data_IF_439966894834
#
_entry.id   IF_439966894834
#
_cell.length_a   1.000
_cell.length_b   1.000
_cell.length_c   1.000
_cell.angle_alpha   90.00
_cell.angle_beta   90.00
_cell.angle_gamma   90.00
#
_symmetry.space_group_name_H-M   'P 1'
#
loop_
_entity.id
_entity.type
_entity.pdbx_description
1 polymer ?
#
# COMPACT_ATOMS: atom_id res chain seq x y z
N UNK A 1 5.76 15.82 -14.82
CA UNK A 1 6.10 16.60 -13.66
C UNK A 1 6.69 15.19 -12.92
N UNK A 2 8.49 15.58 -12.49
CA UNK A 2 9.14 14.56 -11.76
C UNK A 2 8.19 14.40 -10.57
N UNK A 3 8.13 12.59 -10.92
CA UNK A 3 8.29 11.99 -9.52
C UNK A 3 9.43 11.23 -8.97
N UNK A 4 9.95 11.48 -7.36
CA UNK A 4 10.68 10.89 -6.78
C UNK A 4 10.25 9.49 -6.44
N UNK A 5 10.68 8.70 -6.84
CA UNK A 5 10.74 7.29 -6.20
C UNK A 5 12.09 6.63 -5.46
N UNK A 6 11.63 5.61 -4.55
CA UNK A 6 12.82 4.95 -3.32
C UNK A 6 12.61 3.75 -4.17
N UNK A 7 14.27 2.52 -4.56
CA UNK A 7 14.03 1.80 -4.88
C UNK A 7 14.90 0.57 -4.13
N UNK A 8 14.83 -0.90 -4.08
CA UNK A 8 15.72 -1.42 -3.57
C UNK A 8 14.67 -3.01 -2.50
N UNK A 9 15.74 -3.65 -1.55
CA UNK A 9 15.48 -4.68 -1.34
C UNK A 9 14.49 -4.13 0.13
N UNK A 10 15.12 -3.37 0.63
CA UNK A 10 14.23 -2.54 1.62
C UNK A 10 12.22 -2.44 1.48
N UNK A 11 12.29 -1.45 0.28
CA UNK A 11 10.83 -0.96 0.27
C UNK A 11 10.43 -2.26 -0.60
N UNK A 12 10.73 -3.35 -1.17
CA UNK A 12 10.29 -4.15 -1.68
C UNK A 12 10.12 -5.39 -0.29
N UNK A 13 11.24 -5.31 0.78
CA UNK A 13 10.11 -6.39 2.30
C UNK A 13 8.98 -5.68 2.63
N UNK A 14 9.42 -4.25 3.08
CA UNK A 14 8.52 -3.75 3.38
C UNK A 14 6.97 -3.56 2.68
N UNK A 15 6.77 -3.55 1.68
CA UNK A 15 5.66 -3.90 0.94
C UNK A 15 5.56 -5.42 0.71
N UNK A 16 6.13 -6.37 1.01
CA UNK A 16 5.58 -7.37 1.34
C UNK A 16 5.07 -7.80 2.89
N UNK A 17 5.90 -7.20 3.67
CA UNK A 17 5.06 -6.97 4.99
C UNK A 17 4.11 -6.41 5.23
N UNK A 18 3.62 -5.50 4.31
CA UNK A 18 2.49 -4.65 4.42
C UNK A 18 1.31 -5.47 3.55
N UNK A 19 1.19 -6.23 2.58
CA UNK A 19 0.40 -6.68 2.24
C UNK A 19 0.19 -8.42 3.00
N UNK A 20 1.18 -8.59 3.93
CA UNK A 20 0.60 -10.13 4.32
C UNK A 20 0.67 -9.65 6.04
N UNK A 21 0.25 -8.55 6.45
CA UNK A 21 0.19 -8.11 7.53
C UNK A 21 -1.27 -8.06 8.08
N UNK A 22 -2.01 -7.86 8.87
CA UNK A 22 -3.13 -7.99 9.93
C UNK A 22 -3.66 -6.14 9.99
N UNK A 23 -4.90 -6.04 9.68
CA UNK A 23 -5.39 -4.51 9.79
C UNK A 23 -5.09 -4.08 11.25
N UNK A 24 -4.74 -2.93 11.94
CA UNK A 24 -4.81 -2.73 13.27
C UNK A 24 -3.66 -3.28 13.75
N UNK A 25 -2.59 -3.89 13.01
CA UNK A 25 -1.43 -4.72 13.63
C UNK A 25 -0.38 -3.85 12.58
N UNK A 26 0.77 -3.49 13.49
CA UNK A 26 2.14 -3.04 13.01
C UNK A 26 3.15 -4.36 12.82
N UNK A 27 3.14 -4.67 11.79
CA UNK A 27 4.11 -6.15 11.01
C UNK A 27 5.74 -5.90 10.71
N UNK A 28 6.20 -6.03 11.75
CA UNK A 28 7.84 -6.18 11.76
C UNK A 28 8.72 -7.57 11.36
N UNK A 29 9.71 -7.27 10.70
CA UNK A 29 10.63 -8.39 10.39
C UNK A 29 11.56 -8.25 11.69
N UNK A 30 12.77 -9.42 11.48
CA UNK A 30 13.22 -10.08 12.75
C UNK A 30 14.41 -9.13 12.45
N UNK A 31 14.97 -8.31 11.64
CA UNK A 31 15.95 -6.89 11.73
C UNK A 31 15.43 -5.56 12.52
N UNK A 32 14.22 -5.19 12.60
CA UNK A 32 13.78 -4.29 12.85
C UNK A 32 13.50 -4.69 14.28
N UNK A 33 13.17 -5.75 14.83
CA UNK A 33 12.71 -6.46 15.91
C UNK A 33 14.05 -6.22 17.47
N UNK A 34 15.51 -6.75 16.23
CA UNK A 34 16.47 -6.91 16.86
C UNK A 34 17.00 -5.30 17.07
N UNK A 35 17.04 -4.27 16.43
CA UNK A 35 17.39 -2.94 16.72
C UNK A 35 16.37 -2.19 17.37
N UNK A 36 15.23 -2.46 17.37
CA UNK A 36 13.78 -1.92 18.74
C UNK A 36 14.54 -2.75 20.23
N UNK A 37 14.60 -3.63 20.42
CA UNK A 37 15.15 -4.46 21.63
C UNK A 37 16.59 -3.94 21.95
N UNK A 38 17.36 -3.59 20.82
CA UNK A 38 18.71 -2.77 21.56
C UNK A 38 18.91 -1.35 21.88
N UNK A 39 17.53 -0.81 21.49
CA UNK A 39 17.59 0.48 22.18
C UNK A 39 17.09 0.77 23.22
N UNK A 40 16.44 -0.52 23.80
CA UNK A 40 15.64 -0.81 25.50
C UNK A 40 14.89 0.56 25.58
N UNK A 41 14.03 1.02 24.78
CA UNK A 41 13.04 1.82 24.66
C UNK A 41 11.54 1.19 25.66
N UNK A 42 11.95 0.14 25.86
CA UNK A 42 10.13 -0.54 26.48
C UNK A 42 9.77 -0.77 25.31
N UNK A 43 10.44 -1.58 23.84
CA UNK A 43 9.16 -2.10 22.62
C UNK A 43 8.34 -3.05 23.41
N UNK A 44 7.26 -3.13 23.03
CA UNK A 44 6.55 -4.59 23.39
C UNK A 44 5.99 -5.23 22.16
N UNK A 45 6.71 -6.72 21.54
CA UNK A 45 6.78 -7.14 20.63
C UNK A 45 6.07 -8.89 21.04
N UNK A 46 5.58 -9.11 19.61
CA UNK A 46 5.12 -10.65 19.92
C UNK A 46 5.21 -11.29 18.85
N UNK A 47 5.64 -12.64 18.99
CA UNK A 47 6.14 -13.08 17.72
C UNK A 47 4.58 -13.70 16.79
N UNK A 48 4.70 -13.39 15.50
CA UNK A 48 3.16 -13.69 14.48
C UNK A 48 3.51 -15.35 14.05
N UNK A 49 5.07 -15.28 14.05
CA UNK A 49 4.89 -17.15 13.51
C UNK A 49 5.76 -16.88 12.21
N UNK A 50 6.17 -18.29 11.62
CA UNK A 50 6.49 -17.85 9.95
C UNK A 50 5.53 -17.17 9.04
N UNK A 51 6.30 -16.14 8.50
CA UNK A 51 5.50 -16.12 7.37
C UNK A 51 6.17 -16.38 5.85
N UNK A 52 5.73 -16.46 5.06
CA UNK A 52 6.24 -16.61 3.40
C UNK A 52 6.46 -15.03 2.93
N UNK A 53 7.66 -15.00 2.46
CA UNK A 53 8.07 -14.06 1.64
C UNK A 53 8.66 -14.15 0.29
N UNK A 54 8.01 -13.63 -0.66
CA UNK A 54 8.54 -13.78 -2.16
C UNK A 54 10.02 -13.42 -1.89
N UNK A 55 10.71 -14.33 -2.67
CA UNK A 55 12.76 -14.12 -2.89
C UNK A 55 13.03 -14.08 -1.50
N UNK A 56 12.25 -13.77 -0.39
CA UNK A 56 13.14 -14.20 0.75
C UNK A 56 13.15 -15.71 1.29
N UNK A 57 11.87 -16.02 0.96
CA UNK A 57 11.65 -17.75 1.72
C UNK A 57 10.80 -17.65 3.08
N UNK A 58 10.79 -18.02 3.82
CA UNK A 58 9.86 -18.45 4.80
C UNK A 58 10.86 -17.82 6.13
N UNK A 59 10.68 -16.65 6.78
CA UNK A 59 10.37 -16.10 7.59
C UNK A 59 10.05 -15.49 8.91
N UNK A 60 10.93 -15.63 10.63
CA UNK A 60 9.83 -15.17 11.51
C UNK A 60 9.87 -14.16 11.39
N UNK A 61 8.62 -13.62 11.58
CA UNK A 61 7.82 -12.16 11.82
C UNK A 61 7.32 -11.87 13.07
N UNK A 62 7.01 -10.87 13.55
CA UNK A 62 6.53 -10.30 15.05
C UNK A 62 5.51 -9.39 14.76
N UNK A 63 4.71 -9.01 15.81
CA UNK A 63 3.70 -7.93 15.97
C UNK A 63 4.44 -6.94 16.91
N UNK A 64 4.36 -5.93 16.68
CA UNK A 64 4.48 -4.36 17.23
C UNK A 64 3.29 -3.82 18.03
N UNK A 65 3.15 -4.52 19.40
CA UNK A 65 1.99 -4.50 20.01
C UNK A 65 2.01 -2.97 20.94
N UNK A 66 3.16 -2.29 21.47
CA UNK A 66 3.25 -1.53 21.71
C UNK A 66 4.66 -0.76 22.55
N UNK A 67 4.36 0.81 23.05
CA UNK A 67 5.72 1.15 23.80
C UNK A 67 4.95 1.11 25.30
N UNK A 68 6.12 1.26 26.23
CA UNK A 68 5.81 1.26 27.68
C UNK A 68 6.02 2.97 27.71
N UNK A 69 5.35 3.42 28.83
CA UNK A 69 4.75 4.90 28.48
C UNK A 69 4.20 5.60 27.19
N UNK A 70 3.71 5.14 26.17
CA UNK A 70 3.01 5.34 25.07
C UNK A 70 1.08 5.57 25.87
N UNK A 71 0.86 7.04 26.40
CA UNK A 71 -0.44 7.32 26.86
C UNK A 71 -1.64 7.54 26.54
N UNK A 72 -1.81 6.94 25.06
CA UNK A 72 -2.81 6.61 24.02
C UNK A 72 -3.63 5.33 23.99
N UNK A 73 -4.02 4.97 24.25
CA UNK A 73 -4.48 3.36 23.38
C UNK A 73 -4.76 3.38 22.03
N UNK A 74 -4.10 1.99 21.79
CA UNK A 74 -3.94 1.31 20.70
C UNK A 74 -5.31 0.70 20.41
N UNK A 75 -5.55 0.81 19.14
CA UNK A 75 -6.89 0.38 18.57
C UNK A 75 -6.76 -0.79 18.76
N UNK A 76 -8.05 -1.63 18.69
CA UNK A 76 -8.12 -3.10 19.76
C UNK A 76 -7.95 -3.88 18.02
N UNK A 77 -6.96 -5.04 17.80
CA UNK A 77 -7.02 -5.87 16.38
C UNK A 77 -8.23 -6.60 16.66
N UNK A 78 -8.56 -6.33 15.23
CA UNK A 78 -9.78 -7.12 14.73
C UNK A 78 -9.00 -8.85 14.54
N UNK A 79 -9.84 -9.70 15.56
CA UNK A 79 -10.21 -10.67 15.51
C UNK A 79 -10.86 -11.36 14.20
N UNK A 80 -9.56 -12.13 13.71
CA UNK A 80 -9.22 -12.93 12.58
C UNK A 80 -9.12 -14.29 12.42
N UNK A 81 -9.79 -15.24 11.92
CA UNK A 81 -9.75 -16.08 11.97
C UNK A 81 -9.21 -16.90 10.73
N UNK A 82 -8.84 -17.49 10.53
CA UNK A 82 -7.78 -18.40 9.47
C UNK A 82 -9.75 -19.19 8.46
N UNK A 83 -9.64 -18.41 6.85
CA UNK A 83 -10.56 -18.46 6.22
C UNK A 83 -11.40 -17.29 6.17
N UNK A 84 -11.43 -15.85 7.10
CA UNK A 84 -12.04 -15.06 7.20
C UNK A 84 -11.92 -14.13 5.79
N UNK A 85 -12.97 -13.64 5.00
CA UNK A 85 -12.42 -13.11 4.14
C UNK A 85 -12.29 -11.06 4.29
N UNK A 86 -11.85 -11.08 5.64
CA UNK A 86 -11.52 -9.46 6.16
C UNK A 86 -10.89 -9.02 4.52
N UNK A 87 -10.03 -9.65 4.14
CA UNK A 87 -9.28 -8.24 3.32
C UNK A 87 -10.48 -8.15 2.16
N UNK A 88 -11.18 -9.08 1.93
CA UNK A 88 -12.33 -8.17 1.34
C UNK A 88 -13.48 -7.03 1.52
N UNK A 89 -13.53 -7.54 2.95
CA UNK A 89 -14.57 -6.65 3.95
C UNK A 89 -13.76 -5.38 3.77
N UNK A 90 -12.73 -4.93 4.33
CA UNK A 90 -11.51 -4.11 4.70
C UNK A 90 -11.83 -2.88 2.83
N UNK A 91 -11.67 -4.12 1.81
CA UNK A 91 -11.71 -3.75 0.85
C UNK A 91 -13.17 -2.72 0.32
N UNK A 92 -14.00 -3.49 0.57
CA UNK A 92 -15.29 -2.77 0.45
C UNK A 92 -16.09 -1.19 1.01
N UNK A 93 -14.78 -1.78 2.75
CA UNK A 93 -15.31 -0.49 3.46
C UNK A 93 -14.52 0.65 2.81
N UNK A 94 -13.29 0.75 2.32
CA UNK A 94 -12.63 1.54 1.90
C UNK A 94 -13.19 1.85 0.46
N UNK A 95 -13.52 1.24 -0.26
CA UNK A 95 -14.40 1.38 -1.72
C UNK A 95 -15.78 1.97 -1.36
N UNK A 96 -16.55 1.88 -0.37
CA UNK A 96 -17.86 2.62 0.42
C UNK A 96 -17.31 4.00 0.93
N UNK A 97 -16.17 4.12 1.84
CA UNK A 97 -15.86 5.32 1.84
C UNK A 97 -15.12 6.18 0.89
N UNK A 98 -14.41 5.89 -0.03
CA UNK A 98 -14.52 6.57 -1.21
C UNK A 98 -15.45 7.34 -1.81
N UNK A 99 -16.76 6.58 -2.01
CA UNK A 99 -18.02 6.68 -2.91
C UNK A 99 -18.75 7.73 -2.10
N UNK A 100 -18.77 7.95 -1.00
CA UNK A 100 -18.90 8.74 0.08
C UNK A 100 -18.53 9.71 0.14
N UNK A 101 -17.19 10.09 -0.12
CA UNK A 101 -16.67 11.20 -0.06
C UNK A 101 -16.69 12.11 -1.69
N UNK A 102 -16.88 11.15 -2.58
CA UNK A 102 -17.12 11.98 -3.52
C UNK A 102 -18.63 12.51 -3.98
N UNK A 103 -19.79 11.54 -3.20
CA UNK A 103 -20.75 12.00 -3.14
C UNK A 103 -20.93 13.55 -2.42
N UNK A 104 -20.38 13.77 -1.82
CA UNK A 104 -20.32 15.19 -0.93
C UNK A 104 -19.74 16.36 -1.43
N UNK A 105 -18.57 16.12 -2.20
CA UNK A 105 -18.03 17.68 -3.23
C UNK A 105 -18.84 17.60 -4.34
N UNK A 106 -20.85 17.73 -4.12
CA UNK A 106 -21.82 17.98 -5.19
C UNK A 106 -21.26 19.52 -5.49
N UNK A 107 -20.39 20.26 -5.85
CA UNK A 107 -20.07 21.65 -6.74
C UNK A 107 -19.76 21.15 -7.91
N UNK A 108 -20.80 21.54 -8.71
CA UNK A 108 -20.86 21.06 -9.85
C UNK A 108 -19.53 21.73 -11.10
N UNK A 109 -18.88 21.38 -11.12
CA UNK A 109 -17.82 21.74 -12.33
C UNK A 109 -19.13 21.91 -13.46
N UNK A 110 -19.41 23.17 -13.47
CA UNK A 110 -19.81 24.19 -14.80
C UNK A 110 -19.12 23.43 -16.03
N UNK A 111 -19.59 22.43 -17.26
CA UNK A 111 -19.77 22.03 -18.14
C UNK A 111 -19.76 23.43 -18.82
N UNK A 112 -18.50 23.92 -19.25
CA UNK A 112 -18.39 25.03 -20.67
C UNK A 112 -18.66 24.04 -21.73
N UNK A 113 -19.56 23.56 -22.18
CA UNK A 113 -19.81 23.11 -23.53
C UNK A 113 -18.82 23.87 -24.60
N UNK A 114 -17.82 23.84 -25.26
CA UNK A 114 -17.19 24.15 -26.46
C UNK A 114 -17.91 24.07 -27.53
N UNK A 115 -18.70 24.79 -28.48
CA UNK A 115 -19.59 24.85 -29.06
C UNK A 115 -18.15 24.18 -30.32
N UNK A 116 -19.18 23.30 -31.84
CA UNK A 116 -17.77 22.90 -32.41
C UNK A 116 -17.89 23.68 -33.41
N UNK A 117 -16.55 24.50 -33.66
CA UNK A 117 -16.14 25.21 -34.74
C UNK A 117 -15.91 24.71 -35.83
N UNK A 118 -15.91 25.14 -37.54
CA UNK A 118 -16.61 24.54 -38.36
C UNK A 118 -15.04 24.22 -39.02
N UNK A 119 -15.41 23.03 -39.95
CA UNK A 119 -14.71 21.70 -40.73
C UNK A 119 -13.70 22.76 -41.30
N UNK A 120 -12.47 22.43 -41.19
CA UNK A 120 -11.24 21.87 -42.42
C UNK A 120 -10.48 21.39 -42.24
N UNK A 121 -10.18 21.15 -43.85
CA UNK A 121 -9.37 19.36 -44.38
C UNK A 121 -8.12 19.66 -44.37
N UNK A 122 -7.88 18.19 -44.34
CA UNK A 122 -6.86 17.58 -44.81
C UNK A 122 -5.32 17.92 -44.28
N UNK A 123 -5.16 17.11 -43.91
CA UNK A 123 -3.61 16.13 -44.81
C UNK A 123 -3.21 15.14 -43.82
N UNK A 124 -2.62 14.12 -44.12
CA UNK A 124 -1.59 13.61 -44.12
C UNK A 124 -0.70 12.63 -42.97
N UNK A 125 -0.66 11.69 -42.97
CA UNK A 125 0.60 10.62 -42.79
C UNK A 125 1.03 10.21 -41.64
N UNK A 126 1.17 8.91 -40.66
CA UNK A 126 2.16 8.46 -39.85
C UNK A 126 1.83 7.37 -38.95
N UNK A 127 1.88 5.97 -40.01
CA UNK A 127 1.58 4.77 -39.18
C UNK A 127 3.09 4.56 -38.44
N UNK A 128 3.19 4.27 -36.97
CA UNK A 128 4.69 4.89 -36.13
C UNK A 128 4.47 4.09 -34.89
N UNK A 129 4.58 2.29 -34.93
CA UNK A 129 5.32 1.50 -34.13
C UNK A 129 5.78 2.06 -32.99
N UNK A 130 4.67 1.36 -31.97
CA UNK A 130 5.68 1.36 -30.55
C UNK A 130 6.26 -0.08 -30.50
N UNK A 131 7.78 0.17 -30.09
CA UNK A 131 8.21 -0.60 -29.31
C UNK A 131 8.39 -0.77 -28.37
N UNK A 132 8.43 -2.40 -27.57
CA UNK A 132 9.09 -2.88 -26.19
C UNK A 132 10.26 -2.36 -25.90
N UNK A 133 10.77 -1.74 -24.91
CA UNK A 133 11.92 -1.99 -24.31
C UNK A 133 11.98 -2.23 -23.11
N UNK A 134 11.82 -4.25 -23.41
CA UNK A 134 12.65 -4.81 -22.04
C UNK A 134 13.96 -5.53 -22.74
N UNK A 135 14.55 -5.72 -21.56
CA UNK A 135 16.33 -6.02 -21.54
C UNK A 135 17.28 -5.36 -22.42
N UNK A 136 17.91 -5.12 -20.85
CA UNK A 136 19.19 -5.04 -20.96
C UNK A 136 19.90 -4.47 -19.85
N UNK A 137 20.41 -5.05 -18.94
CA UNK A 137 21.88 -4.93 -18.68
C UNK A 137 22.13 -5.57 -17.40
N UNK A 138 23.32 -6.54 -17.76
CA UNK A 138 24.22 -6.88 -17.23
C UNK A 138 24.82 -5.71 -15.53
#
# INVERSE_FOLDING_TARGET
MPRYCLFGDTVNTASRMESTGLPYRIHVNRSTVQTLVSLNEGYKIEVRGQTELKGKGIEETYWLVGKAGFPKELPKPMDIKPGDAWQEMVNQEIKASFRKANRSDGRPRSSKKAEPGPRGEDAGMGHGMWPNLGEQLL
#
